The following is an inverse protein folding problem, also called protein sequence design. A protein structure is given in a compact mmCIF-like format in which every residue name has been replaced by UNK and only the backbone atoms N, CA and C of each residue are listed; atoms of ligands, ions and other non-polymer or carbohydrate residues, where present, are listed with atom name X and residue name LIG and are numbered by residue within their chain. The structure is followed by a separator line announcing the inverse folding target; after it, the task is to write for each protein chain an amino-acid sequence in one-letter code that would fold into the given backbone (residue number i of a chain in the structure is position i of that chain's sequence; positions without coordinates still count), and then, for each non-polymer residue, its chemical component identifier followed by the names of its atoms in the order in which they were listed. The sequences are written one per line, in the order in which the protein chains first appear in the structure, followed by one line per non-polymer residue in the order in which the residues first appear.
data_IF_235095571073
#
_entry.id   IF_235095571073
#
_cell.length_a   1.000
_cell.length_b   1.000
_cell.length_c   1.000
_cell.angle_alpha   90.00
_cell.angle_beta   90.00
_cell.angle_gamma   90.00
#
_symmetry.space_group_name_H-M   'P 1'
#
loop_
_entity.id
_entity.type
_entity.pdbx_description
1 polymer ?
#
# COMPACT_ATOMS: atom_id res chain seq x y z
N UNK A 1 11.79 -8.12 -13.30
CA UNK A 1 11.22 -9.05 -12.41
C UNK A 1 10.00 -9.21 -12.35
N UNK A 2 9.35 -10.33 -13.42
CA UNK A 2 8.08 -10.45 -13.48
C UNK A 2 7.73 -11.25 -12.02
N UNK A 3 6.96 -10.68 -11.45
CA UNK A 3 6.47 -10.51 -10.04
C UNK A 3 5.88 -11.80 -10.22
N UNK A 4 5.65 -13.25 -9.44
CA UNK A 4 5.29 -14.27 -9.53
C UNK A 4 3.68 -14.01 -9.28
N UNK A 5 2.41 -14.99 -9.72
CA UNK A 5 1.36 -14.07 -9.65
C UNK A 5 1.08 -15.07 -8.42
N UNK A 6 0.34 -13.99 -7.37
CA UNK A 6 -0.12 -14.03 -6.17
C UNK A 6 -0.38 -15.51 -6.04
N UNK A 7 -1.29 -16.53 -7.01
CA UNK A 7 -1.21 -17.47 -7.01
C UNK A 7 -0.51 -18.80 -6.82
N UNK A 8 0.64 -18.60 -6.80
CA UNK A 8 1.94 -19.57 -6.54
C UNK A 8 2.63 -18.91 -5.27
N UNK A 9 2.24 -18.12 -4.39
CA UNK A 9 2.89 -17.63 -3.59
C UNK A 9 2.74 -19.08 -2.42
N UNK A 10 3.78 -19.16 -1.19
CA UNK A 10 3.08 -19.75 -0.04
C UNK A 10 2.20 -19.01 0.56
N UNK A 11 1.60 -19.18 1.44
CA UNK A 11 0.96 -18.73 2.36
C UNK A 11 1.85 -17.93 3.48
N UNK A 12 2.85 -18.38 3.74
CA UNK A 12 4.39 -17.99 4.31
C UNK A 12 4.76 -16.31 3.74
N UNK A 13 4.57 -16.54 2.35
CA UNK A 13 5.40 -15.36 1.53
C UNK A 13 4.28 -14.32 0.91
N UNK A 14 2.99 -14.91 1.42
CA UNK A 14 1.91 -13.82 1.08
C UNK A 14 1.67 -13.31 2.66
N UNK A 15 1.81 -13.63 3.50
CA UNK A 15 1.98 -12.56 4.54
C UNK A 15 2.97 -12.09 4.71
N UNK A 16 4.49 -12.15 4.57
CA UNK A 16 5.64 -11.32 4.81
C UNK A 16 5.24 -10.50 3.78
N UNK A 17 5.22 -10.63 2.61
CA UNK A 17 4.60 -9.70 1.43
C UNK A 17 3.18 -8.67 2.15
N UNK A 18 2.31 -9.23 2.60
CA UNK A 18 1.64 -8.12 3.52
C UNK A 18 2.26 -7.28 4.32
N UNK A 19 2.81 -7.86 5.34
CA UNK A 19 3.74 -7.15 6.64
C UNK A 19 4.95 -6.22 5.87
N UNK A 20 5.09 -6.74 4.96
CA UNK A 20 5.86 -5.50 3.93
C UNK A 20 5.45 -4.33 3.34
N UNK A 21 4.42 -4.85 2.69
CA UNK A 21 3.30 -3.71 2.06
C UNK A 21 2.69 -2.99 3.37
N UNK A 22 2.82 -3.19 4.51
CA UNK A 22 1.75 -2.72 6.02
C UNK A 22 3.17 -1.72 6.34
N UNK A 23 4.31 -1.97 6.09
CA UNK A 23 5.42 -1.26 6.49
C UNK A 23 5.85 -0.34 5.42
N UNK A 24 5.57 -0.47 3.93
CA UNK A 24 6.23 0.70 2.97
C UNK A 24 5.05 1.65 3.47
N UNK A 25 3.20 0.92 3.37
CA UNK A 25 2.35 1.85 3.53
C UNK A 25 2.45 2.68 4.76
N UNK A 26 2.61 2.69 5.93
CA UNK A 26 3.31 3.42 6.84
C UNK A 26 4.08 4.18 6.80
N UNK A 27 5.26 4.00 5.94
CA UNK A 27 6.56 4.86 5.26
C UNK A 27 5.70 5.73 4.90
N UNK A 28 4.78 5.52 3.30
CA UNK A 28 4.31 6.06 2.90
C UNK A 28 3.41 7.78 3.13
N UNK A 29 3.18 6.91 4.28
CA UNK A 29 1.77 7.41 4.99
C UNK A 29 2.35 9.13 6.10
N UNK A 30 3.32 8.39 6.56
CA UNK A 30 4.51 9.17 7.36
C UNK A 30 5.42 10.35 6.13
N UNK A 31 5.34 10.07 4.95
CA UNK A 31 5.93 10.83 4.20
C UNK A 31 5.03 11.61 3.72
N UNK A 32 4.23 11.67 3.60
CA UNK A 32 2.29 12.51 2.92
C UNK A 32 2.33 13.50 3.90
N UNK A 33 3.00 13.04 5.13
CA UNK A 33 2.48 14.09 6.22
C UNK A 33 3.82 14.76 5.86
N UNK A 34 4.92 14.60 6.24
CA UNK A 34 6.35 15.66 5.68
C UNK A 34 5.64 16.53 4.62
N UNK A 35 5.62 15.86 3.73
CA UNK A 35 5.17 16.55 2.65
C UNK A 35 4.53 18.05 2.62
N UNK A 36 3.02 17.35 3.50
CA UNK A 36 2.27 18.27 3.69
C UNK A 36 2.54 19.26 4.69
N UNK A 37 3.54 19.37 5.60
CA UNK A 37 4.17 20.01 6.40
C UNK A 37 4.63 20.59 5.46
N UNK A 38 5.84 20.47 4.94
CA UNK A 38 6.50 21.65 4.20
C UNK A 38 5.50 22.56 3.27
N UNK A 39 4.68 21.68 2.62
CA UNK A 39 3.97 22.40 1.52
C UNK A 39 2.99 23.23 2.15
N UNK A 40 2.42 23.48 3.08
CA UNK A 40 1.62 24.16 4.35
C UNK A 40 2.25 25.80 4.81
N UNK A 41 3.80 24.80 5.52
CA UNK A 41 4.97 26.48 5.48
C UNK A 41 5.51 27.24 4.59
N UNK A 42 6.24 26.57 3.22
CA UNK A 42 6.33 26.74 2.13
C UNK A 42 5.54 27.13 1.06
N UNK A 43 4.46 26.28 0.11
CA UNK A 43 4.44 26.65 -0.90
C UNK A 43 2.73 26.79 -0.93
N UNK A 44 2.12 27.99 0.18
CA UNK A 44 0.46 27.59 0.68
C UNK A 44 -0.13 27.36 -0.65
N UNK A 45 -0.05 27.63 -2.14
CA UNK A 45 -0.95 27.12 -3.10
C UNK A 45 -1.30 26.04 -3.82
N UNK A 46 -0.18 25.05 -3.46
CA UNK A 46 0.23 23.90 -4.24
C UNK A 46 -0.59 22.42 -3.53
N UNK A 47 -1.42 22.76 -2.57
CA UNK A 47 -2.53 21.58 -1.63
C UNK A 47 -2.74 21.28 -3.27
N UNK A 48 -3.97 22.03 -4.01
CA UNK A 48 -4.90 20.96 -4.54
C UNK A 48 -4.10 20.32 -5.60
N UNK A 49 -3.24 20.42 -6.22
CA UNK A 49 -2.54 19.59 -6.71
C UNK A 49 -2.25 18.31 -6.50
N UNK A 50 -1.59 18.34 -5.06
CA UNK A 50 -1.00 16.96 -4.39
C UNK A 50 -1.83 15.85 -3.94
N UNK A 51 -3.49 16.65 -3.49
CA UNK A 51 -4.53 15.78 -3.46
C UNK A 51 -4.69 14.74 -3.71
N UNK A 52 -4.72 15.18 -5.73
CA UNK A 52 -5.15 14.12 -6.65
C UNK A 52 -3.50 13.00 -6.72
N UNK A 53 -2.36 13.54 -6.21
CA UNK A 53 -1.21 12.75 -6.13
C UNK A 53 -1.39 11.68 -5.10
N UNK A 54 -1.53 12.07 -3.97
CA UNK A 54 -1.60 11.82 -2.92
C UNK A 54 -2.67 10.41 -3.06
N UNK A 55 -4.10 10.37 -3.44
CA UNK A 55 -5.03 9.65 -4.14
C UNK A 55 -4.38 8.33 -5.03
N UNK A 56 -3.71 9.07 -6.09
CA UNK A 56 -3.46 8.60 -7.45
C UNK A 56 -1.85 6.99 -6.62
N UNK A 57 -1.29 7.58 -5.57
CA UNK A 57 -0.63 6.86 -5.11
C UNK A 57 -1.18 5.96 -4.13
N UNK A 58 -1.87 5.94 -3.38
CA UNK A 58 -2.97 5.48 -1.84
C UNK A 58 -3.33 4.60 -2.23
N UNK A 59 -4.01 4.53 -3.69
CA UNK A 59 -5.48 3.82 -3.99
C UNK A 59 -4.80 2.40 -4.03
N UNK A 60 -3.96 2.50 -5.40
CA UNK A 60 -3.12 1.55 -5.91
C UNK A 60 -2.41 0.40 -4.71
N UNK A 61 -1.71 1.19 -3.68
CA UNK A 61 -1.11 0.17 -2.61
C UNK A 61 -2.33 -0.19 -1.78
N UNK A 62 -3.84 0.65 -1.45
CA UNK A 62 -4.28 -0.02 -0.66
C UNK A 62 -5.24 -1.28 -1.86
N UNK A 63 -5.14 -1.16 -2.94
CA UNK A 63 -5.96 -2.56 -3.91
C UNK A 63 -5.02 -3.45 -3.82
N UNK A 64 -3.90 -3.18 -4.15
CA UNK A 64 -2.56 -4.27 -3.73
C UNK A 64 -2.63 -5.25 -2.43
N UNK A 65 -3.08 -4.50 -1.35
CA UNK A 65 -3.29 -5.05 0.25
C UNK A 65 -4.45 -5.57 0.58
N UNK A 66 -5.87 -5.09 -0.41
CA UNK A 66 -6.89 -5.76 -0.16
C UNK A 66 -6.84 -7.15 -1.14
N UNK A 67 -6.28 -7.07 -2.17
CA UNK A 67 -5.78 -8.58 -3.27
C UNK A 67 -5.26 -9.79 -2.49
N UNK A 68 -4.10 -9.02 -1.37
CA UNK A 68 -3.12 -10.59 -1.16
C UNK A 68 -3.92 -10.38 0.42
N UNK A 69 -4.68 -9.87 1.14
CA UNK A 69 -5.68 -10.16 1.69
C UNK A 69 -6.86 -11.00 1.53
N UNK A 70 -7.61 -11.13 0.89
CA UNK A 70 -8.53 -12.02 0.17
C UNK A 70 -7.49 -13.42 -0.66
N UNK A 71 -6.54 -13.00 -1.24
CA UNK A 71 -5.90 -14.26 -0.94
C UNK A 71 -5.52 -15.07 0.04
N UNK A 72 -5.30 -14.66 1.07
CA UNK A 72 -4.48 -15.16 2.70
C UNK A 72 -5.63 -15.92 3.01
N UNK A 73 -7.05 -14.90 3.06
CA UNK A 73 -8.52 -15.33 3.57
C UNK A 73 -8.87 -16.64 3.01
N UNK A 74 -8.59 -16.60 1.58
CA UNK A 74 -9.42 -17.87 0.84
C UNK A 74 -8.40 -19.15 1.06
N UNK A 75 -7.25 -18.93 1.36
CA UNK A 75 -6.58 -20.06 1.50
C UNK A 75 -6.14 -20.71 3.06
N UNK A 76 -6.95 -19.49 3.80
CA UNK A 76 -7.27 -20.07 5.22
C UNK A 76 -8.14 -20.59 5.31
N UNK A 77 -9.68 -20.35 4.53
CA UNK A 77 -10.56 -20.76 4.41
C UNK A 77 -10.76 -22.34 3.95
N UNK A 78 -9.92 -22.67 3.01
CA UNK A 78 -9.75 -23.49 2.19
C UNK A 78 -8.87 -24.93 3.28
N UNK A 79 -8.42 -24.43 4.20
CA UNK A 79 -7.68 -25.70 5.09
C UNK A 79 -8.36 -26.22 5.86
N UNK A 80 -8.67 -27.54 5.76
CA UNK A 80 -9.72 -28.24 6.57
C UNK A 80 -8.77 -28.80 8.24
#
# INVERSE_FOLDING_TARGET
MEKKPLSECSLEELRQQRKDLKSAMAGLRNGWIVVLLIMAFVLKNLLPTFIPLAIATLIPTYASMNKIDIEIKKREEIKP
#
